data_IF_456480596891
#
_entry.id   IF_456480596891
#
_cell.length_a   1.000
_cell.length_b   1.000
_cell.length_c   1.000
_cell.angle_alpha   90.00
_cell.angle_beta   90.00
_cell.angle_gamma   90.00
#
_symmetry.space_group_name_H-M   'P 1'
#
loop_
_entity.id
_entity.type
_entity.pdbx_description
1 polymer ?
#
# COMPACT_ATOMS: atom_id res chain seq x y z
N UNK A 1 -37.82 -0.73 -29.23
CA UNK A 1 -37.12 0.26 -28.48
C UNK A 1 -36.68 0.56 -27.59
N UNK A 2 -35.58 0.05 -26.71
CA UNK A 2 -35.62 -0.04 -25.38
C UNK A 2 -34.15 0.21 -25.32
N UNK A 3 -33.46 1.72 -25.45
CA UNK A 3 -32.26 2.52 -25.35
C UNK A 3 -31.41 1.99 -23.94
N UNK A 4 -30.68 0.54 -23.62
CA UNK A 4 -30.26 0.19 -22.62
C UNK A 4 -28.53 0.80 -23.20
N UNK A 5 -28.50 2.03 -22.41
CA UNK A 5 -27.14 3.18 -21.71
C UNK A 5 -26.19 2.49 -21.41
N UNK A 6 -25.31 1.98 -22.84
CA UNK A 6 -23.88 1.92 -22.88
C UNK A 6 -22.50 2.54 -22.38
N UNK A 7 -23.37 3.25 -20.92
CA UNK A 7 -22.66 4.55 -20.29
C UNK A 7 -21.88 3.76 -18.77
N UNK A 8 -22.29 2.43 -18.32
CA UNK A 8 -21.82 1.60 -17.21
C UNK A 8 -20.47 0.83 -17.67
N UNK A 9 -20.19 0.50 -18.32
CA UNK A 9 -18.75 -0.59 -18.80
C UNK A 9 -17.52 0.21 -18.77
N UNK A 10 -17.59 1.73 -18.91
CA UNK A 10 -16.59 2.41 -19.15
C UNK A 10 -16.03 3.20 -17.71
N UNK A 11 -15.35 2.61 -16.78
CA UNK A 11 -14.36 3.03 -15.77
C UNK A 11 -13.39 2.41 -16.46
N UNK A 12 -12.66 3.30 -17.62
CA UNK A 12 -11.71 3.10 -18.59
C UNK A 12 -10.58 3.07 -17.74
N UNK A 13 -9.65 1.84 -17.74
CA UNK A 13 -8.38 1.54 -17.05
C UNK A 13 -7.67 3.31 -16.65
N UNK A 14 -7.65 3.98 -17.74
CA UNK A 14 -6.85 5.42 -16.79
C UNK A 14 -7.76 6.45 -16.13
N UNK A 15 -8.54 5.67 -15.37
CA UNK A 15 -9.37 6.06 -14.60
C UNK A 15 -9.14 5.71 -13.73
N UNK A 16 -8.87 4.72 -13.27
CA UNK A 16 -8.66 3.55 -12.42
C UNK A 16 -6.99 4.01 -12.13
N UNK A 17 -6.08 4.30 -13.09
CA UNK A 17 -4.61 4.71 -13.06
C UNK A 17 -4.44 6.09 -12.53
N UNK A 18 -5.30 7.09 -12.65
CA UNK A 18 -5.39 8.48 -12.41
C UNK A 18 -5.81 8.30 -10.73
N UNK A 19 -6.43 7.52 -10.39
CA UNK A 19 -6.87 7.37 -8.90
C UNK A 19 -5.54 6.83 -8.33
N UNK A 20 -5.25 5.55 -8.79
CA UNK A 20 -4.01 5.25 -8.13
C UNK A 20 -2.95 6.25 -8.22
N UNK A 21 -2.73 6.58 -8.90
CA UNK A 21 -1.41 7.99 -8.92
C UNK A 21 -1.48 8.71 -8.50
N UNK A 22 -3.47 9.61 -7.53
CA UNK A 22 -3.33 10.09 -6.80
C UNK A 22 -3.09 9.70 -5.23
N UNK A 23 -3.77 8.71 -4.73
CA UNK A 23 -3.59 8.04 -3.60
C UNK A 23 -1.87 7.93 -3.16
N UNK A 24 -1.22 6.96 -4.32
CA UNK A 24 0.05 7.37 -4.00
C UNK A 24 0.79 8.74 -4.06
N UNK A 25 0.64 9.22 -4.84
CA UNK A 25 0.66 10.88 -4.85
C UNK A 25 0.65 11.61 -3.10
N UNK A 26 -0.82 11.21 -2.67
CA UNK A 26 -0.88 11.35 -1.23
C UNK A 26 -0.02 11.03 -0.42
N UNK A 27 0.35 9.75 -0.29
CA UNK A 27 1.16 8.80 0.13
C UNK A 27 2.44 9.08 0.67
N UNK A 28 2.61 9.83 -0.93
CA UNK A 28 4.50 10.18 -1.15
C UNK A 28 4.50 11.68 -0.19
N UNK A 29 3.32 12.49 -0.05
CA UNK A 29 3.18 13.58 0.70
C UNK A 29 3.08 13.65 2.54
N UNK A 30 2.71 12.41 2.68
CA UNK A 30 3.12 12.14 4.05
C UNK A 30 4.02 11.60 4.55
N UNK A 31 4.65 10.54 3.54
CA UNK A 31 6.26 10.37 3.96
C UNK A 31 6.82 11.55 4.95
N UNK A 32 7.84 11.25 5.99
CA UNK A 32 8.59 12.47 6.64
C UNK A 32 9.57 12.46 5.78
N UNK A 33 10.57 13.91 5.82
CA UNK A 33 11.00 14.44 5.17
C UNK A 33 12.70 13.75 5.68
N UNK A 34 13.43 13.14 5.08
CA UNK A 34 15.15 12.86 4.95
C UNK A 34 15.06 11.32 4.90
N UNK A 35 13.65 10.60 5.36
CA UNK A 35 13.84 9.02 4.55
C UNK A 35 14.29 8.60 3.27
N UNK A 36 15.28 7.31 3.92
CA UNK A 36 15.58 7.06 2.24
C UNK A 36 15.39 5.68 2.01
N UNK A 37 15.09 5.22 3.03
CA UNK A 37 14.48 3.71 2.97
C UNK A 37 13.02 3.27 3.69
N UNK A 38 12.18 2.28 3.50
CA UNK A 38 11.19 1.88 4.05
C UNK A 38 10.96 0.61 4.02
N UNK A 39 9.94 0.00 4.38
CA UNK A 39 9.46 -1.50 4.52
C UNK A 39 8.51 -1.39 3.54
N UNK A 40 7.96 -2.53 3.02
CA UNK A 40 6.56 -2.58 2.00
C UNK A 40 6.33 -4.03 2.32
N UNK A 41 5.23 -4.08 2.77
CA UNK A 41 4.28 -4.90 3.32
C UNK A 41 3.06 -5.17 2.39
N UNK A 42 2.77 -6.56 1.82
CA UNK A 42 1.41 -7.12 1.49
C UNK A 42 1.19 -8.19 2.01
N UNK A 43 -0.46 -8.66 1.72
CA UNK A 43 -0.90 -9.71 1.73
C UNK A 43 -0.56 -11.13 1.63
N UNK A 44 0.76 -11.02 1.34
CA UNK A 44 1.42 -12.74 1.73
C UNK A 44 2.42 -12.28 3.19
N UNK A 45 2.71 -11.03 3.33
CA UNK A 45 3.44 -10.62 4.97
C UNK A 45 2.14 -11.37 5.68
N UNK A 46 0.89 -10.56 5.92
CA UNK A 46 -0.24 -10.91 7.14
C UNK A 46 -0.10 -12.82 6.68
N UNK A 47 -0.33 -13.08 5.84
CA UNK A 47 -0.76 -14.84 5.63
C UNK A 47 0.58 -15.32 5.76
N UNK A 48 1.80 -14.50 5.46
CA UNK A 48 3.14 -15.75 6.33
C UNK A 48 3.24 -16.62 4.79
N UNK A 49 2.68 -16.05 3.65
CA UNK A 49 2.89 -16.88 2.67
C UNK A 49 3.47 -16.18 1.37
N UNK A 50 5.33 -16.40 1.69
CA UNK A 50 5.86 -15.34 0.85
C UNK A 50 5.88 -15.86 -1.08
N UNK A 51 5.41 -16.87 -1.24
CA UNK A 51 5.28 -17.61 -2.42
C UNK A 51 3.81 -16.74 -3.11
N UNK A 52 3.52 -16.01 -2.43
CA UNK A 52 2.08 -15.00 -2.85
C UNK A 52 2.08 -13.58 -3.09
N UNK A 53 3.76 -12.96 -2.77
CA UNK A 53 4.68 -12.30 -3.23
C UNK A 53 4.47 -11.18 -4.23
N UNK A 54 3.91 -10.28 -4.55
CA UNK A 54 3.27 -9.65 -6.13
C UNK A 54 4.47 -8.88 -6.43
N UNK A 55 5.67 -9.23 -6.96
CA UNK A 55 6.41 -8.65 -7.22
C UNK A 55 6.28 -7.76 -8.24
N UNK A 56 5.56 -7.32 -9.53
CA UNK A 56 5.15 -7.09 -9.89
C UNK A 56 4.31 -5.47 -9.42
N UNK A 57 3.63 -5.18 -8.11
CA UNK A 57 3.10 -4.63 -7.66
C UNK A 57 4.23 -4.07 -6.45
N UNK A 58 5.06 -4.96 -5.99
CA UNK A 58 6.41 -3.56 -5.10
C UNK A 58 6.85 -3.25 -6.17
N UNK A 59 7.52 -3.83 -7.49
CA UNK A 59 8.15 -3.02 -8.35
C UNK A 59 7.34 -1.60 -8.64
N UNK A 60 6.22 -1.56 -9.17
CA UNK A 60 5.19 -0.64 -9.40
C UNK A 60 5.87 0.24 -7.98
N UNK A 61 5.25 0.35 -7.17
CA UNK A 61 5.41 0.75 -5.26
C UNK A 61 6.69 1.60 -5.73
N UNK A 62 7.76 0.67 -5.73
CA UNK A 62 9.07 1.16 -5.76
C UNK A 62 9.44 2.12 -6.59
N UNK A 63 8.64 2.00 -8.23
CA UNK A 63 8.98 3.59 -8.97
C UNK A 63 7.83 4.02 -8.27
N UNK A 64 7.05 4.10 -8.14
CA UNK A 64 6.23 5.54 -7.54
C UNK A 64 6.30 6.14 -6.72
N UNK A 65 7.11 5.51 -5.47
CA UNK A 65 7.43 6.24 -4.16
C UNK A 65 9.08 6.98 -4.20
N UNK A 66 9.95 6.66 -5.08
CA UNK A 66 11.21 6.96 -5.79
C UNK A 66 11.04 8.63 -5.46
N UNK A 67 12.28 8.92 -4.45
CA UNK A 67 13.30 8.26 -4.52
C UNK A 67 13.37 7.72 -3.24
N UNK A 68 12.69 7.12 -2.26
CA UNK A 68 12.77 6.02 -1.34
C UNK A 68 12.78 5.11 -1.74
N UNK A 69 13.53 4.13 -1.51
CA UNK A 69 13.90 3.00 -1.54
C UNK A 69 12.97 1.70 -0.27
N UNK A 70 12.35 0.85 -1.52
CA UNK A 70 11.43 0.00 -0.25
C UNK A 70 12.21 -1.51 -0.31
N UNK A 71 12.10 -2.26 0.80
CA UNK A 71 12.52 -3.41 1.81
C UNK A 71 11.56 -4.18 1.91
N UNK A 72 11.00 -5.34 1.34
CA UNK A 72 9.96 -6.34 1.89
C UNK A 72 10.59 -7.15 2.83
N UNK A 73 11.34 -6.40 3.66
CA UNK A 73 11.36 -6.99 5.19
C UNK A 73 11.18 -5.85 6.45
N UNK A 74 10.51 -6.23 7.14
CA UNK A 74 10.35 -5.59 8.61
C UNK A 74 11.30 -4.89 9.15
N UNK A 75 12.22 -4.05 8.93
CA UNK A 75 13.47 -3.82 9.34
C UNK A 75 13.38 -2.35 9.84
N UNK A 76 12.64 -1.74 9.38
CA UNK A 76 12.44 0.29 8.76
C UNK A 76 11.34 0.44 10.14
N UNK A 77 11.72 1.40 10.64
CA UNK A 77 10.59 2.38 11.89
C UNK A 77 8.99 2.85 10.68
N UNK A 78 9.34 3.26 9.43
CA UNK A 78 8.17 3.43 8.43
C UNK A 78 7.82 2.22 7.76
N UNK A 79 6.39 2.27 7.57
CA UNK A 79 5.93 0.84 6.05
C UNK A 79 5.22 1.12 5.56
N UNK A 80 5.06 1.38 4.55
CA UNK A 80 3.49 1.40 3.07
C UNK A 80 3.25 0.02 3.33
N UNK A 81 1.78 -0.10 3.57
CA UNK A 81 1.21 -1.42 3.64
C UNK A 81 0.47 -1.46 2.12
N UNK A 82 -0.13 -2.46 1.43
CA UNK A 82 -0.88 -2.75 0.50
C UNK A 82 -1.61 -3.72 0.93
N UNK A 83 -2.38 -4.01 1.45
CA UNK A 83 -3.76 -5.12 2.16
C UNK A 83 -5.36 -4.44 1.44
N UNK A 84 -5.58 -5.89 1.72
CA UNK A 84 -7.19 -6.04 1.67
C UNK A 84 -7.78 -6.46 2.59
N UNK A 85 -7.66 -4.57 3.08
CA UNK A 85 -8.93 -4.27 4.68
C UNK A 85 -9.71 -5.83 4.92
N UNK A 86 -8.82 -6.44 6.02
CA UNK A 86 -9.69 -7.44 6.02
C UNK A 86 -9.11 -7.58 7.97
N UNK A 87 -9.91 -8.74 8.61
CA UNK A 87 -9.40 -8.66 10.26
C UNK A 87 -8.20 -8.98 10.45
N UNK A 88 -7.50 -9.32 9.72
CA UNK A 88 -6.16 -10.79 9.76
C UNK A 88 -4.79 -9.48 9.76
N UNK A 89 -4.97 -8.24 8.58
CA UNK A 89 -4.61 -7.10 9.03
C UNK A 89 -4.23 -6.25 10.20
N UNK A 90 -5.43 -6.10 10.67
CA UNK A 90 -4.96 -5.54 12.44
C UNK A 90 -4.88 -6.60 13.42
N UNK A 91 -4.92 -7.77 13.32
CA UNK A 91 -4.03 -8.59 14.48
C UNK A 91 -2.94 -8.82 13.74
N UNK A 92 -2.33 -8.67 12.63
CA UNK A 92 -0.52 -8.95 12.48
C UNK A 92 -0.32 -7.45 12.93
N UNK A 93 -0.78 -6.11 12.90
CA UNK A 93 -0.21 -5.16 13.24
C UNK A 93 -0.34 -5.00 15.08
N UNK A 94 -1.06 -5.87 15.53
CA UNK A 94 -1.00 -5.59 17.08
C UNK A 94 -0.11 -6.93 17.46
N UNK A 95 0.12 -7.55 16.51
CA UNK A 95 1.09 -9.12 17.27
C UNK A 95 2.61 -8.72 16.73
N UNK A 96 2.85 -7.99 15.45
CA UNK A 96 4.11 -8.29 14.91
C UNK A 96 4.45 -6.53 15.15
N UNK A 97 3.96 -5.27 14.84
CA UNK A 97 4.55 -4.00 15.23
C UNK A 97 4.19 -3.50 17.02
N UNK A 98 3.13 -3.91 17.56
CA UNK A 98 2.72 -3.67 18.91
C UNK A 98 1.76 -2.03 18.99
N UNK A 99 3.09 -1.13 19.33
CA UNK A 99 2.39 0.29 19.26
C UNK A 99 2.93 1.22 17.87
N UNK A 100 1.97 1.20 17.21
CA UNK A 100 2.11 1.97 15.75
C UNK A 100 0.77 2.95 15.76
N UNK A 101 0.93 3.95 14.78
CA UNK A 101 0.06 4.30 14.18
C UNK A 101 -0.16 4.24 12.75
N UNK A 102 -0.94 4.55 12.41
CA UNK A 102 -1.60 4.05 10.77
C UNK A 102 -2.50 5.13 9.85
N UNK A 103 -2.54 5.68 8.69
CA UNK A 103 -3.05 6.23 8.27
C UNK A 103 -2.90 5.64 6.86
N UNK A 104 -4.56 5.60 6.61
CA UNK A 104 -5.22 4.97 5.25
C UNK A 104 -4.77 6.00 4.16
N UNK A 105 -4.50 5.67 2.99
CA UNK A 105 -4.78 6.14 1.82
C UNK A 105 -5.70 5.86 0.50
N UNK A 106 -6.97 4.79 0.68
CA UNK A 106 -7.27 4.45 0.03
C UNK A 106 -6.34 3.23 -1.02
N UNK A 107 -7.57 2.05 -1.66
CA UNK A 107 -6.97 0.84 -2.48
C UNK A 107 -6.07 -0.12 -2.02
N UNK A 108 -6.43 -0.15 -0.47
CA UNK A 108 -5.62 -0.79 0.24
C UNK A 108 -4.25 -0.05 0.62
N UNK A 109 -3.75 0.99 0.41
CA UNK A 109 -2.53 1.80 0.71
C UNK A 109 -2.62 2.20 2.49
N UNK A 110 -1.64 1.95 2.78
CA UNK A 110 -1.65 2.19 4.26
C UNK A 110 0.29 2.85 4.66
N UNK A 111 0.12 4.08 5.17
CA UNK A 111 1.14 4.72 5.83
C UNK A 111 1.56 3.86 7.48
N UNK A 112 2.27 3.40 7.72
CA UNK A 112 2.81 2.39 9.16
C UNK A 112 3.34 3.48 9.42
N UNK A 113 3.75 3.78 11.18
CA UNK A 113 4.85 4.25 11.86
C UNK A 113 4.85 3.03 13.08
N UNK A 114 5.67 2.76 13.02
CA UNK A 114 6.62 1.75 14.18
C UNK A 114 6.92 2.61 14.97
N UNK A 115 6.48 2.63 16.20
CA UNK A 115 6.72 3.41 17.61
C UNK A 115 7.66 3.12 18.42
N UNK A 116 7.84 1.86 18.21
CA UNK A 116 8.86 0.88 19.13
C UNK A 116 9.99 0.67 18.40
N UNK A 117 10.31 1.35 16.98
CA UNK A 117 11.81 0.92 16.35
C UNK A 117 12.35 1.98 16.29
#
# INVERSE_FOLDING_TARGET
MADLSAGEWRNSSDEMVTKWEDHVQALREALPSGITQISYMDDSTVNGDSASFDVNEFQLMQYSVAPVTLDNRLEHEWIIGNFGRDAVFETWLTDRIGAHEVQSFGFGLYLIHDLEN
#
